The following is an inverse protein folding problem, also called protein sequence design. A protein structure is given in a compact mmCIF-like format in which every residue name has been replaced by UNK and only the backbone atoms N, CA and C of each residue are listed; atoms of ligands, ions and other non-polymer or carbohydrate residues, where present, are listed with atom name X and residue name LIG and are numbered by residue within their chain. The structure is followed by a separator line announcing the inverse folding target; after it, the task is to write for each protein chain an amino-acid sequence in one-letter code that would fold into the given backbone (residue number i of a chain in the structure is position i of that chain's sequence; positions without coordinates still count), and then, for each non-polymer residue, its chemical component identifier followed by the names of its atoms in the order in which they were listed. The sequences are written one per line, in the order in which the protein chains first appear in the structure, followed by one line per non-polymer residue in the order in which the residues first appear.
data_IF_332569520464
#
_entry.id   IF_332569520464
#
_cell.length_a   1.000
_cell.length_b   1.000
_cell.length_c   1.000
_cell.angle_alpha   90.00
_cell.angle_beta   90.00
_cell.angle_gamma   90.00
#
_symmetry.space_group_name_H-M   'P 1'
#
loop_
_entity.id
_entity.type
_entity.pdbx_description
1 polymer ?
#
# COMPACT_ATOMS: atom_id res chain seq x y z
N UNK A 1 -11.34 -1.08 -7.09
CA UNK A 1 -10.19 -0.36 -7.74
C UNK A 1 -8.92 -1.17 -7.22
N UNK A 2 -8.34 -1.83 -8.09
CA UNK A 2 -7.01 -2.49 -7.32
C UNK A 2 -5.97 -1.76 -6.55
N UNK A 3 -5.07 -2.06 -6.16
CA UNK A 3 -3.95 -0.90 -5.16
C UNK A 3 -3.20 -0.65 -6.30
N UNK A 4 -3.48 0.41 -6.53
CA UNK A 4 -2.89 1.31 -7.15
C UNK A 4 -0.83 1.73 -6.77
N UNK A 5 -0.42 1.20 -7.19
CA UNK A 5 1.02 1.19 -6.83
C UNK A 5 1.09 2.83 -6.74
N UNK A 6 1.57 3.34 -5.72
CA UNK A 6 2.01 4.80 -5.38
C UNK A 6 3.23 5.73 -6.85
N UNK A 7 2.97 6.55 -6.81
CA UNK A 7 3.42 7.30 -8.17
C UNK A 7 5.10 7.07 -7.28
N UNK A 8 5.57 7.49 -6.19
CA UNK A 8 7.39 7.04 -5.61
C UNK A 8 7.44 5.69 -6.10
N UNK A 9 6.66 4.49 -5.85
CA UNK A 9 7.28 3.35 -6.18
C UNK A 9 7.46 3.04 -7.59
N UNK A 10 5.85 3.32 -7.98
CA UNK A 10 6.02 3.19 -9.49
C UNK A 10 7.18 3.80 -10.28
N UNK A 11 8.09 5.33 -9.87
CA UNK A 11 9.33 5.51 -9.85
C UNK A 11 10.15 4.76 -9.90
N UNK A 12 10.49 3.94 -8.62
CA UNK A 12 11.78 3.30 -8.71
C UNK A 12 11.65 1.93 -9.44
N UNK A 13 9.96 1.29 -9.22
CA UNK A 13 9.82 -0.07 -10.39
C UNK A 13 10.52 0.67 -11.78
N UNK A 14 10.20 1.56 -12.23
CA UNK A 14 10.88 2.09 -13.59
C UNK A 14 12.10 2.38 -13.62
N UNK A 15 12.52 2.78 -12.69
CA UNK A 15 14.22 2.69 -11.95
C UNK A 15 14.67 2.07 -12.39
N UNK A 16 14.13 0.44 -11.81
CA UNK A 16 15.22 -0.85 -11.55
C UNK A 16 14.83 -1.42 -13.17
N UNK A 17 13.78 -0.99 -13.83
CA UNK A 17 13.22 -1.89 -15.02
C UNK A 17 14.34 -1.23 -16.52
N UNK A 18 14.61 0.34 -16.09
CA UNK A 18 15.48 1.09 -17.32
C UNK A 18 16.91 0.28 -16.55
N UNK A 19 17.37 0.15 -15.25
CA UNK A 19 18.48 -0.03 -15.03
C UNK A 19 19.14 -1.09 -15.44
N UNK A 20 18.12 -2.26 -15.47
CA UNK A 20 18.41 -3.53 -15.74
C UNK A 20 18.46 -3.81 -17.29
N UNK A 21 18.09 -3.14 -18.46
CA UNK A 21 17.89 -2.73 -19.56
C UNK A 21 19.77 -2.40 -19.73
N UNK A 22 19.67 -1.07 -19.55
CA UNK A 22 20.97 -0.53 -19.55
C UNK A 22 22.34 -1.27 -18.98
N UNK A 23 21.89 -2.43 -17.88
CA UNK A 23 22.84 -3.46 -17.56
C UNK A 23 22.85 -4.88 -18.87
N UNK A 24 21.52 -5.12 -19.46
CA UNK A 24 22.15 -5.74 -20.35
C UNK A 24 23.17 -5.30 -21.46
N UNK A 25 22.53 -3.91 -21.82
CA UNK A 25 22.87 -3.49 -23.00
C UNK A 25 24.51 -3.60 -22.88
N UNK A 26 25.01 -2.61 -21.39
CA UNK A 26 26.37 -2.79 -21.36
C UNK A 26 27.00 -4.18 -21.72
N UNK A 27 26.65 -4.80 -21.36
CA UNK A 27 27.28 -6.26 -20.81
C UNK A 27 27.37 -6.84 -22.21
N UNK A 28 26.07 -7.03 -23.00
CA UNK A 28 25.98 -6.94 -24.97
C UNK A 28 27.17 -6.63 -25.63
N UNK A 29 27.45 -5.21 -25.50
CA UNK A 29 28.30 -4.44 -25.89
C UNK A 29 29.79 -4.96 -25.65
N UNK A 30 29.97 -5.50 -24.10
CA UNK A 30 31.32 -5.57 -24.09
C UNK A 30 31.50 -7.17 -24.45
N UNK A 31 30.65 -8.28 -24.84
CA UNK A 31 31.01 -9.28 -25.46
C UNK A 31 31.25 -9.00 -27.27
N UNK A 32 30.00 -8.26 -27.39
CA UNK A 32 30.38 -7.81 -28.95
C UNK A 32 31.23 -7.17 -29.32
N UNK A 33 31.90 -6.63 -28.53
CA UNK A 33 33.21 -5.82 -28.78
C UNK A 33 34.53 -7.06 -28.74
N UNK A 34 34.14 -7.78 -27.95
CA UNK A 34 35.21 -9.28 -27.72
C UNK A 34 34.97 -9.84 -28.98
N UNK A 35 33.77 -10.27 -29.54
CA UNK A 35 33.26 -11.19 -30.24
C UNK A 35 32.53 -10.64 -31.32
N UNK A 36 33.11 -9.89 -32.39
CA UNK A 36 32.19 -9.39 -33.40
C UNK A 36 31.32 -10.31 -34.23
N UNK A 37 32.35 -11.65 -33.95
CA UNK A 37 31.45 -12.57 -35.01
C UNK A 37 30.36 -12.94 -34.44
N UNK A 38 29.94 -13.07 -33.19
CA UNK A 38 28.62 -13.49 -32.26
C UNK A 38 27.80 -12.48 -32.75
N UNK A 39 28.25 -10.82 -32.97
CA UNK A 39 27.26 -9.77 -33.15
C UNK A 39 26.65 -10.15 -34.93
N UNK A 40 27.58 -10.73 -35.52
CA UNK A 40 27.36 -10.76 -36.83
C UNK A 40 26.18 -12.03 -36.67
N UNK A 41 26.77 -13.02 -36.05
CA UNK A 41 25.75 -14.51 -36.03
C UNK A 41 24.08 -14.13 -35.18
N UNK A 42 24.08 -13.56 -34.33
CA UNK A 42 23.09 -12.41 -33.68
C UNK A 42 22.45 -11.44 -34.65
N UNK A 43 22.93 -10.80 -34.97
CA UNK A 43 21.98 -10.25 -36.72
C UNK A 43 21.37 -11.06 -37.73
N UNK A 44 22.27 -11.85 -37.92
CA UNK A 44 21.83 -12.72 -39.33
C UNK A 44 20.48 -13.40 -38.68
N UNK A 45 20.46 -14.16 -37.30
CA UNK A 45 19.84 -14.82 -36.92
C UNK A 45 18.66 -14.03 -36.60
N UNK A 46 18.12 -12.56 -36.03
CA UNK A 46 17.44 -11.94 -35.92
C UNK A 46 16.70 -11.73 -37.42
N UNK A 47 17.07 -10.99 -38.37
CA UNK A 47 16.86 -11.01 -39.52
C UNK A 47 16.06 -12.04 -40.24
N UNK A 48 16.88 -12.99 -40.37
CA UNK A 48 16.46 -14.40 -40.71
C UNK A 48 15.04 -14.63 -39.97
N UNK A 49 14.81 -14.52 -38.80
CA UNK A 49 13.78 -14.84 -37.79
C UNK A 49 12.66 -14.22 -38.09
N UNK A 50 13.07 -12.45 -38.38
CA UNK A 50 11.84 -11.47 -38.91
C UNK A 50 11.54 -11.82 -40.38
N UNK A 51 12.50 -12.17 -41.49
CA UNK A 51 11.44 -12.66 -42.69
C UNK A 51 10.70 -13.72 -42.79
N UNK A 52 11.30 -14.82 -41.55
CA UNK A 52 10.33 -16.12 -42.08
C UNK A 52 8.85 -15.67 -41.15
N UNK A 53 9.09 -14.96 -40.19
CA UNK A 53 7.70 -14.37 -39.63
C UNK A 53 6.76 -13.03 -40.60
N UNK A 54 7.54 -12.78 -41.94
CA UNK A 54 6.78 -11.56 -42.87
C UNK A 54 6.12 -12.34 -43.24
N UNK A 55 7.00 -13.67 -43.82
CA UNK A 55 6.78 -14.83 -45.10
C UNK A 55 5.27 -15.45 -44.39
N UNK A 56 5.24 -15.66 -43.20
CA UNK A 56 3.75 -16.72 -42.46
C UNK A 56 3.11 -15.98 -42.88
N UNK A 57 2.80 -14.29 -42.90
CA UNK A 57 1.45 -14.25 -42.93
C UNK A 57 0.55 -14.12 -44.58
N UNK A 58 1.87 -15.19 -45.16
CA UNK A 58 1.23 -15.10 -46.87
C UNK A 58 0.64 -17.12 -46.63
N UNK A 59 -0.32 -17.32 -47.24
CA UNK A 59 -1.05 -18.78 -46.84
C UNK A 59 0.33 -19.67 -47.22
N UNK A 60 1.23 -19.71 -47.63
CA UNK A 60 1.80 -20.98 -48.28
C UNK A 60 3.20 -21.01 -46.66
N UNK A 61 3.10 -22.22 -46.20
CA UNK A 61 4.09 -22.55 -44.73
C UNK A 61 5.55 -22.50 -44.92
N UNK A 62 5.88 -21.80 -43.66
CA UNK A 62 7.05 -21.77 -43.62
C UNK A 62 7.91 -22.22 -43.73
N UNK A 63 9.44 -22.23 -43.88
CA UNK A 63 10.88 -22.70 -44.05
C UNK A 63 11.35 -22.09 -42.90
N UNK A 64 11.75 -23.36 -41.50
CA UNK A 64 12.45 -22.57 -40.59
C UNK A 64 13.76 -23.45 -39.95
N UNK A 65 14.05 -23.79 -41.68
CA UNK A 65 15.42 -24.54 -41.53
C UNK A 65 16.58 -23.67 -41.11
N UNK A 66 16.99 -22.52 -42.50
CA UNK A 66 17.56 -21.81 -42.25
C UNK A 66 17.85 -20.80 -40.90
N UNK A 67 16.63 -21.17 -40.31
CA UNK A 67 16.92 -20.38 -38.64
C UNK A 67 17.67 -21.64 -37.53
N UNK A 68 17.07 -23.07 -37.58
CA UNK A 68 17.96 -23.96 -37.06
C UNK A 68 18.94 -23.35 -37.30
N UNK A 69 19.89 -23.52 -38.41
CA UNK A 69 21.06 -23.59 -39.16
C UNK A 69 22.02 -22.87 -37.87
N UNK A 70 21.41 -21.45 -37.94
CA UNK A 70 21.89 -20.24 -37.78
C UNK A 70 21.67 -20.44 -36.33
N UNK A 71 20.79 -20.96 -35.44
CA UNK A 71 20.96 -21.01 -33.67
C UNK A 71 22.21 -22.43 -33.04
N UNK A 72 22.03 -23.44 -33.99
CA UNK A 72 22.99 -24.50 -34.27
C UNK A 72 24.37 -23.86 -34.18
N UNK A 73 24.83 -23.18 -35.17
CA UNK A 73 25.84 -22.15 -35.03
C UNK A 73 26.10 -21.29 -34.20
N UNK A 74 25.14 -20.58 -33.44
CA UNK A 74 25.16 -19.54 -32.56
C UNK A 74 25.66 -20.36 -31.13
N UNK A 75 24.62 -21.68 -30.99
CA UNK A 75 24.83 -22.51 -29.66
C UNK A 75 26.52 -23.15 -29.81
N UNK A 76 27.10 -23.33 -30.79
CA UNK A 76 28.59 -23.72 -31.02
C UNK A 76 29.58 -22.53 -31.14
N UNK A 77 29.55 -21.70 -31.59
CA UNK A 77 29.93 -20.34 -30.83
C UNK A 77 30.38 -20.63 -29.56
N UNK A 78 29.28 -20.02 -28.79
CA UNK A 78 29.00 -19.66 -27.15
C UNK A 78 29.33 -20.79 -26.62
N UNK A 79 29.82 -22.04 -27.10
CA UNK A 79 30.44 -23.53 -25.90
C UNK A 79 32.06 -23.08 -26.26
N UNK A 80 31.71 -22.61 -27.45
CA UNK A 80 33.68 -22.61 -28.20
C UNK A 80 34.71 -21.55 -27.66
N UNK A 81 33.69 -20.45 -27.26
CA UNK A 81 34.10 -19.40 -26.70
C UNK A 81 33.96 -19.28 -25.05
N UNK A 82 33.22 -20.25 -24.28
CA UNK A 82 33.04 -20.11 -22.89
C UNK A 82 31.77 -19.29 -22.25
N UNK A 83 31.14 -18.95 -23.35
CA UNK A 83 29.87 -17.44 -23.29
C UNK A 83 28.87 -17.80 -22.58
N UNK A 84 27.99 -17.18 -21.62
CA UNK A 84 27.19 -17.79 -20.80
C UNK A 84 25.92 -17.34 -22.26
N UNK A 85 24.62 -17.96 -22.61
CA UNK A 85 23.90 -17.72 -23.25
C UNK A 85 22.67 -16.51 -23.08
N UNK A 86 22.89 -16.33 -21.88
CA UNK A 86 22.20 -15.12 -21.48
C UNK A 86 22.94 -13.48 -21.55
N UNK A 87 24.04 -13.69 -21.81
CA UNK A 87 24.41 -11.97 -22.34
C UNK A 87 23.64 -11.07 -22.91
N UNK A 88 22.71 -11.62 -23.72
CA UNK A 88 21.66 -10.58 -24.16
C UNK A 88 20.27 -10.19 -23.38
N UNK A 89 20.32 -11.39 -22.74
CA UNK A 89 18.87 -10.86 -21.80
C UNK A 89 18.50 -10.12 -20.72
N UNK A 90 17.75 -9.59 -20.59
CA UNK A 90 17.64 -8.35 -19.28
C UNK A 90 16.87 -9.38 -18.07
N UNK A 91 18.10 -9.59 -16.85
CA UNK A 91 17.79 -9.61 -15.93
C UNK A 91 17.45 -8.76 -15.27
N UNK A 92 15.84 -8.83 -14.29
CA UNK A 92 15.10 -7.86 -14.06
C UNK A 92 16.06 -8.03 -12.12
N UNK A 93 15.74 -7.08 -11.34
CA UNK A 93 15.89 -6.89 -10.15
C UNK A 93 14.84 -8.10 -9.14
N UNK A 94 13.56 -8.21 -9.70
CA UNK A 94 12.41 -8.99 -9.01
C UNK A 94 12.30 -10.17 -10.10
N UNK A 95 12.55 -11.23 -9.58
CA UNK A 95 12.40 -12.31 -11.12
C UNK A 95 10.69 -12.94 -10.63
N UNK A 96 10.21 -12.36 -9.78
CA UNK A 96 8.63 -12.56 -9.55
C UNK A 96 7.84 -11.74 -10.39
N UNK A 97 8.14 -10.75 -10.33
CA UNK A 97 7.08 -9.69 -11.26
C UNK A 97 8.28 -9.09 -12.73
N UNK A 98 9.16 -8.98 -12.40
CA UNK A 98 9.87 -8.66 -13.90
C UNK A 98 10.04 -6.64 -13.81
N UNK A 99 9.97 -6.29 -12.14
CA UNK A 99 10.73 -5.37 -11.78
C UNK A 99 8.73 -4.62 -12.19
N UNK A 100 7.55 -5.14 -12.64
CA UNK A 100 6.45 -4.40 -13.05
C UNK A 100 5.54 -4.20 -12.00
N UNK A 101 6.33 -5.36 -10.48
CA UNK A 101 5.33 -4.86 -9.69
C UNK A 101 4.08 -5.16 -8.87
N UNK A 102 3.79 -6.18 -9.94
CA UNK A 102 2.43 -6.93 -9.34
C UNK A 102 2.17 -8.29 -10.05
N UNK A 103 2.00 -8.96 -9.80
CA UNK A 103 1.94 -10.51 -10.47
C UNK A 103 -0.21 -10.77 -10.71
N UNK A 104 -0.70 -11.15 -11.38
CA UNK A 104 -2.40 -11.30 -11.68
C UNK A 104 -2.90 -9.90 -10.72
N UNK A 105 -2.71 -9.05 -11.03
CA UNK A 105 -2.91 -7.75 -10.55
C UNK A 105 -3.15 -7.64 -8.64
N UNK A 106 -2.04 -8.66 -8.12
CA UNK A 106 -1.56 -8.70 -6.69
C UNK A 106 -0.26 -7.77 -6.62
N UNK A 107 -0.08 -6.99 -5.77
CA UNK A 107 1.03 -6.57 -5.27
C UNK A 107 2.43 -7.16 -5.43
N UNK A 108 3.34 -7.12 -6.04
CA UNK A 108 4.43 -8.07 -5.84
C UNK A 108 4.75 -7.62 -4.43
N UNK A 109 5.92 -8.56 -3.51
CA UNK A 109 6.62 -8.27 -2.70
C UNK A 109 7.86 -7.65 -2.47
N UNK A 110 7.93 -7.63 -3.80
CA UNK A 110 9.35 -6.32 -3.99
C UNK A 110 9.01 -4.74 -4.09
N UNK A 111 7.74 -4.94 -4.94
CA UNK A 111 6.65 -3.41 -4.01
C UNK A 111 6.24 -2.96 -3.26
N UNK A 112 5.78 -4.14 -2.10
CA UNK A 112 5.42 -3.84 -0.90
C UNK A 112 6.77 -3.51 -0.28
N UNK A 113 7.96 -3.64 -0.66
CA UNK A 113 8.65 -3.43 0.45
C UNK A 113 9.61 -2.01 -0.12
N UNK A 114 9.29 -1.60 -1.38
CA UNK A 114 10.03 -0.19 -1.75
C UNK A 114 8.60 0.22 -1.12
N UNK A 115 7.49 0.16 -1.46
CA UNK A 115 6.52 1.11 -0.49
C UNK A 115 6.65 1.35 1.02
N UNK A 116 7.03 0.17 1.98
CA UNK A 116 7.13 0.11 2.68
C UNK A 116 8.74 1.24 3.55
N UNK A 117 9.43 1.38 2.43
CA UNK A 117 11.18 1.78 2.47
C UNK A 117 10.36 3.22 2.32
N UNK A 118 9.71 3.33 0.87
CA UNK A 118 9.36 4.72 1.07
C UNK A 118 8.52 5.89 1.82
N UNK A 119 7.73 4.11 2.70
CA UNK A 119 7.14 5.21 3.72
C UNK A 119 7.97 5.82 4.90
N UNK A 120 8.36 6.70 5.06
CA UNK A 120 9.08 7.73 5.92
C UNK A 120 8.45 6.59 7.44
N UNK A 121 8.96 5.96 8.43
CA UNK A 121 8.62 6.31 9.49
C UNK A 121 7.29 6.95 10.23
N UNK A 122 6.90 7.92 9.99
CA UNK A 122 6.08 9.10 9.97
C UNK A 122 4.44 9.33 10.51
N UNK A 123 3.93 8.03 10.16
CA UNK A 123 3.08 7.29 10.71
C UNK A 123 2.70 5.94 10.41
N UNK A 124 3.53 5.12 10.76
CA UNK A 124 3.38 3.50 11.57
C UNK A 124 3.81 4.00 12.75
N UNK A 125 3.78 4.85 13.44
CA UNK A 125 4.29 5.55 14.73
C UNK A 125 3.89 4.72 16.11
N UNK A 126 1.94 4.65 16.12
CA UNK A 126 1.05 4.01 16.68
C UNK A 126 0.38 2.54 16.24
N UNK A 127 0.84 2.22 14.60
CA UNK A 127 0.18 1.02 14.77
C UNK A 127 0.54 -0.49 15.16
N UNK A 128 0.13 -0.85 16.19
CA UNK A 128 1.03 -2.13 16.92
C UNK A 128 0.82 -3.17 15.75
N UNK A 129 2.03 -3.84 15.31
CA UNK A 129 2.03 -4.77 14.17
C UNK A 129 1.90 -6.11 14.88
N UNK A 130 1.63 -6.05 16.59
CA UNK A 130 0.91 -7.74 16.86
C UNK A 130 -0.12 -7.95 17.17
N UNK A 131 -0.99 -7.00 16.79
CA UNK A 131 -2.41 -6.88 17.20
C UNK A 131 -2.85 -7.01 16.05
N UNK A 132 -2.87 -8.33 15.28
CA UNK A 132 -3.54 -8.84 14.37
C UNK A 132 -5.04 -9.75 14.09
N UNK A 133 -5.73 -10.03 13.05
CA UNK A 133 -6.98 -10.77 13.59
C UNK A 133 -6.50 -12.14 13.61
N UNK A 134 -5.04 -12.45 13.65
CA UNK A 134 -4.80 -14.14 13.77
C UNK A 134 -4.20 -13.95 15.12
N UNK A 135 -3.75 -13.09 15.51
CA UNK A 135 -4.12 -12.86 17.01
C UNK A 135 -4.49 -12.27 18.26
N UNK A 136 -5.85 -12.40 17.86
CA UNK A 136 -6.84 -11.66 18.03
C UNK A 136 -7.34 -12.78 19.17
N UNK A 137 -7.53 -12.95 20.85
CA UNK A 137 -8.06 -14.04 21.89
C UNK A 137 -9.18 -13.45 21.99
N UNK A 138 -10.27 -13.54 21.70
CA UNK A 138 -11.53 -13.87 22.02
C UNK A 138 -11.94 -14.54 23.36
N UNK A 139 -11.36 -15.07 24.02
CA UNK A 139 -11.00 -15.76 24.93
C UNK A 139 -11.50 -14.81 26.62
N UNK A 140 -10.70 -13.89 26.31
CA UNK A 140 -10.37 -12.80 27.36
C UNK A 140 -11.82 -12.35 27.82
N UNK A 141 -12.91 -12.52 26.75
CA UNK A 141 -14.31 -11.78 27.20
C UNK A 141 -15.07 -12.80 28.36
N UNK A 142 -15.13 -12.69 29.21
CA UNK A 142 -15.36 -13.86 30.10
C UNK A 142 -17.11 -13.92 29.57
N UNK A 143 -18.00 -12.72 29.45
CA UNK A 143 -19.33 -13.22 29.55
C UNK A 143 -19.12 -13.44 27.85
N UNK A 144 -20.21 -14.71 27.50
CA UNK A 144 -20.52 -14.95 26.28
C UNK A 144 -20.91 -14.58 25.25
N UNK A 145 -22.23 -13.16 25.64
CA UNK A 145 -22.36 -12.55 25.23
C UNK A 145 -21.54 -11.11 24.55
N UNK A 146 -20.83 -10.78 25.51
CA UNK A 146 -20.30 -9.72 25.03
C UNK A 146 -19.05 -10.16 23.65
N UNK A 147 -18.25 -12.27 24.13
CA UNK A 147 -17.77 -12.71 23.53
C UNK A 147 -18.34 -12.85 22.03
N UNK A 148 -19.55 -13.14 21.96
CA UNK A 148 -20.16 -13.63 20.73
C UNK A 148 -20.42 -12.31 20.05
N UNK A 149 -20.59 -11.10 20.37
CA UNK A 149 -20.25 -9.60 19.78
C UNK A 149 -19.14 -9.30 19.13
N UNK A 150 -18.16 -9.59 20.08
CA UNK A 150 -16.85 -9.12 19.54
C UNK A 150 -16.56 -9.87 18.29
N UNK A 151 -16.89 -11.22 18.16
CA UNK A 151 -16.55 -12.19 17.54
C UNK A 151 -17.55 -11.28 15.84
N UNK A 152 -18.64 -11.29 16.31
CA UNK A 152 -19.08 -10.71 15.08
C UNK A 152 -18.49 -9.23 14.31
N UNK A 153 -17.87 -8.18 14.93
CA UNK A 153 -17.58 -7.37 14.74
C UNK A 153 -16.18 -7.72 14.55
N UNK A 154 -14.99 -8.61 14.61
CA UNK A 154 -13.80 -8.87 13.58
C UNK A 154 -14.54 -9.76 12.36
N UNK A 155 -15.62 -10.51 12.28
CA UNK A 155 -15.97 -10.87 11.13
C UNK A 155 -15.97 -9.86 10.32
N UNK A 156 -16.76 -8.72 10.68
CA UNK A 156 -17.13 -7.61 9.87
C UNK A 156 -15.96 -7.17 9.31
N UNK A 157 -14.83 -6.55 10.00
CA UNK A 157 -13.68 -6.31 10.15
C UNK A 157 -12.57 -7.18 9.16
N UNK A 158 -13.00 -8.47 9.06
CA UNK A 158 -12.59 -8.94 7.92
C UNK A 158 -13.12 -9.27 6.34
N UNK A 159 -13.97 -8.69 6.68
CA UNK A 159 -15.05 -8.58 5.20
C UNK A 159 -14.89 -7.33 4.65
N UNK A 160 -14.89 -6.10 5.43
CA UNK A 160 -14.07 -5.53 5.08
C UNK A 160 -13.30 -5.21 4.87
N UNK A 161 -11.77 -5.85 5.94
CA UNK A 161 -10.83 -5.90 4.43
C UNK A 161 -10.74 -6.92 3.06
N UNK A 162 -10.99 -7.82 3.55
CA UNK A 162 -11.09 -8.82 2.10
C UNK A 162 -11.66 -8.35 0.88
N UNK A 163 -12.57 -7.19 1.29
CA UNK A 163 -13.73 -6.51 0.38
C UNK A 163 -13.22 -5.28 -0.01
N UNK A 164 -12.20 -4.87 0.52
CA UNK A 164 -11.98 -3.20 0.62
C UNK A 164 -12.11 -2.64 -0.60
N UNK A 165 -11.49 -3.20 -1.85
CA UNK A 165 -11.27 -2.83 -3.10
C UNK A 165 -12.22 -2.60 -4.16
N UNK A 166 -13.78 -3.49 -3.42
CA UNK A 166 -14.64 -3.71 -4.08
C UNK A 166 -16.13 -2.38 -3.70
N UNK A 167 -16.00 -2.04 -2.30
CA UNK A 167 -16.22 -1.04 -1.36
C UNK A 167 -16.18 0.09 -1.88
N UNK A 168 -17.22 0.62 -2.27
CA UNK A 168 -17.76 2.25 -2.41
C UNK A 168 -17.95 2.63 -1.44
N UNK A 169 -17.22 3.84 -0.98
CA UNK A 169 -17.77 4.90 -0.06
C UNK A 169 -18.27 3.87 1.66
N UNK A 170 -17.16 3.09 1.69
CA UNK A 170 -17.59 2.74 3.23
C UNK A 170 -16.47 2.82 4.14
N UNK A 171 -16.52 4.36 4.89
CA UNK A 171 -16.28 4.53 5.93
C UNK A 171 -16.38 3.65 7.40
N UNK A 172 -16.16 2.92 8.08
CA UNK A 172 -16.02 2.62 9.45
C UNK A 172 -15.78 3.88 10.69
N UNK A 173 -17.09 3.56 11.90
CA UNK A 173 -16.87 4.12 13.20
C UNK A 173 -16.93 3.02 13.65
N UNK A 174 -15.65 2.77 14.75
CA UNK A 174 -16.05 1.14 15.82
C UNK A 174 -16.39 3.02 17.40
N UNK A 175 -17.26 2.84 17.54
CA UNK A 175 -18.12 3.70 18.99
C UNK A 175 -18.00 2.54 20.36
N UNK A 176 -17.46 3.42 21.52
CA UNK A 176 -17.86 2.93 22.84
C UNK A 176 -16.79 2.79 23.74
N UNK A 177 -16.75 2.45 25.03
CA UNK A 177 -16.33 3.06 26.34
C UNK A 177 -14.85 2.79 25.95
N UNK A 178 -13.81 3.36 26.81
CA UNK A 178 -12.60 2.62 26.79
C UNK A 178 -12.02 1.42 27.61
N UNK A 179 -11.31 0.25 26.80
CA UNK A 179 -10.77 -0.49 27.57
C UNK A 179 -11.43 -2.23 26.73
N UNK A 180 -12.07 -1.87 25.60
CA UNK A 180 -12.66 -2.96 24.90
C UNK A 180 -12.72 -3.48 23.68
N UNK A 181 -11.08 -2.92 23.51
CA UNK A 181 -10.90 -4.09 22.23
C UNK A 181 -10.85 -2.60 21.11
N UNK A 182 -11.20 -1.98 20.86
CA UNK A 182 -11.54 -0.67 19.72
C UNK A 182 -10.17 -0.20 19.00
N UNK A 183 -8.90 0.23 19.45
CA UNK A 183 -7.77 0.12 19.11
C UNK A 183 -7.08 -1.04 18.58
N UNK A 184 -7.59 -2.46 18.99
CA UNK A 184 -6.70 -3.25 18.66
C UNK A 184 -7.69 -3.58 16.97
N UNK A 185 -8.60 -3.76 17.29
CA UNK A 185 -9.58 -3.58 15.98
C UNK A 185 -8.70 -3.21 15.00
N UNK A 186 -8.73 -1.48 15.07
CA UNK A 186 -7.87 -0.93 14.17
C UNK A 186 -7.11 -1.14 13.96
N UNK A 187 -6.42 -1.46 14.82
CA UNK A 187 -4.62 -2.25 14.41
C UNK A 187 -4.77 -3.35 13.19
N UNK A 188 -5.58 -4.32 14.35
CA UNK A 188 -5.96 -5.14 13.11
C UNK A 188 -6.31 -5.54 11.83
N UNK A 189 -6.88 -4.29 11.48
CA UNK A 189 -7.69 -3.63 10.07
C UNK A 189 -6.17 -3.23 9.58
N UNK A 190 -5.71 -2.03 9.78
CA UNK A 190 -4.26 -1.77 9.60
C UNK A 190 -3.03 -2.35 8.99
N UNK A 191 -3.10 -3.34 9.96
CA UNK A 191 -2.15 -4.72 9.36
C UNK A 191 -2.96 -5.63 8.59
N UNK A 192 -4.01 -6.07 8.29
CA UNK A 192 -4.42 -6.63 7.17
C UNK A 192 -4.24 -5.98 5.93
N UNK A 193 -4.79 -4.39 6.06
CA UNK A 193 -4.63 -3.81 4.63
C UNK A 193 -3.21 -4.00 4.52
N UNK A 194 -2.02 -3.38 5.18
CA UNK A 194 -0.79 -3.07 4.89
C UNK A 194 0.04 -4.11 4.51
N UNK A 195 -0.25 -5.64 4.57
CA UNK A 195 -0.19 -7.13 4.46
C UNK A 195 -0.70 -6.77 2.87
N UNK A 196 -1.44 -6.28 2.43
CA UNK A 196 -2.21 -6.54 0.91
C UNK A 196 -1.41 -5.22 0.46
N UNK A 197 -1.03 -4.54 0.63
CA UNK A 197 -0.27 -3.32 -0.17
C UNK A 197 -1.09 -2.44 -0.26
N UNK A 198 -1.95 -1.92 0.53
CA UNK A 198 -2.37 -0.92 0.74
C UNK A 198 -1.92 0.32 1.17
N UNK A 199 -2.00 1.57 0.70
CA UNK A 199 -1.31 2.63 1.66
C UNK A 199 -2.49 2.90 2.62
N UNK A 200 -1.94 2.71 3.92
CA UNK A 200 -2.53 2.79 5.39
C UNK A 200 -1.78 4.19 6.24
N UNK A 201 -2.68 4.76 6.43
CA UNK A 201 -2.20 5.80 7.31
C UNK A 201 -3.20 5.85 8.65
N UNK A 202 -2.04 5.21 10.05
CA UNK A 202 -2.55 4.86 11.39
C UNK A 202 -2.08 6.22 11.97
N UNK A 203 -3.03 6.79 12.74
CA UNK A 203 -3.10 8.53 13.31
C UNK A 203 -3.94 8.26 14.55
N UNK A 204 -3.24 8.70 15.93
CA UNK A 204 -4.25 8.85 16.83
C UNK A 204 -4.89 10.08 16.67
N UNK A 205 -5.79 10.90 16.87
CA UNK A 205 -6.87 11.73 16.16
C UNK A 205 -6.23 13.25 16.91
N UNK A 206 -5.41 13.15 18.47
CA UNK A 206 -4.48 14.07 18.91
C UNK A 206 -3.13 14.53 17.95
N UNK A 207 -2.61 13.09 17.03
CA UNK A 207 -1.23 13.76 16.35
C UNK A 207 -1.97 14.50 14.93
N UNK A 208 -3.07 13.80 14.62
CA UNK A 208 -3.40 14.23 13.11
C UNK A 208 -4.03 15.78 13.01
N UNK A 209 -4.63 16.28 14.15
CA UNK A 209 -4.48 17.23 14.65
C UNK A 209 -3.57 18.18 14.23
N UNK A 210 -2.60 17.87 15.41
CA UNK A 210 -1.09 18.71 15.64
C UNK A 210 -0.36 18.61 14.44
N UNK A 211 -0.32 17.90 13.55
CA UNK A 211 0.18 17.96 12.35
C UNK A 211 -0.70 18.42 11.31
N UNK A 212 -2.16 18.73 11.60
CA UNK A 212 -2.36 19.94 10.56
C UNK A 212 -2.00 21.32 10.98
N UNK A 213 -2.21 22.03 12.49
CA UNK A 213 -1.65 22.55 12.79
C UNK A 213 -0.45 23.39 12.76
N UNK A 214 0.33 22.24 12.76
CA UNK A 214 1.82 22.28 12.06
C UNK A 214 2.00 23.07 10.53
N UNK A 215 1.57 22.01 10.04
CA UNK A 215 1.89 22.45 8.54
C UNK A 215 1.16 24.08 8.30
N UNK A 216 -0.15 24.27 8.52
CA UNK A 216 -0.67 25.62 8.85
C UNK A 216 0.38 26.58 8.95
N UNK A 217 0.86 26.58 10.46
CA UNK A 217 1.72 27.71 10.70
C UNK A 217 3.23 27.57 10.47
N UNK A 218 3.40 26.77 9.58
CA UNK A 218 4.80 26.36 8.63
C UNK A 218 4.73 27.38 7.34
N UNK A 219 3.33 27.17 6.64
CA UNK A 219 3.09 27.56 5.42
C UNK A 219 2.44 29.46 5.55
N UNK A 220 2.03 29.50 6.76
CA UNK A 220 1.53 31.15 7.02
C UNK A 220 2.83 32.04 7.47
N UNK A 221 4.42 30.73 7.79
CA UNK A 221 5.15 31.71 8.54
C UNK A 221 5.75 32.50 7.02
N UNK A 222 6.50 33.37 7.62
CA UNK A 222 7.17 34.53 6.63
C UNK A 222 8.12 33.52 5.86
N UNK A 223 9.28 32.79 6.65
CA UNK A 223 10.75 32.02 5.82
C UNK A 223 10.16 30.66 6.91
N UNK A 224 9.25 30.06 6.53
CA UNK A 224 9.72 28.60 7.21
C UNK A 224 11.07 27.94 7.47
N UNK A 225 11.38 27.09 7.97
CA UNK A 225 12.44 26.12 7.82
C UNK A 225 11.72 25.29 6.20
N UNK A 226 12.72 25.15 5.21
CA UNK A 226 12.25 23.85 4.15
C UNK A 226 12.35 22.76 4.64
N UNK A 227 13.17 22.23 5.63
CA UNK A 227 13.02 20.61 5.85
C UNK A 227 11.62 20.48 6.42
N UNK A 228 11.36 20.93 7.30
CA UNK A 228 10.02 21.25 8.50
C UNK A 228 9.28 21.32 7.59
N UNK A 229 8.89 22.15 6.29
CA UNK A 229 8.16 22.31 5.61
C UNK A 229 7.39 21.17 4.65
N UNK A 230 8.49 21.03 4.04
CA UNK A 230 8.17 19.34 3.36
C UNK A 230 7.74 18.67 4.12
N UNK A 231 8.61 18.21 5.59
CA UNK A 231 8.24 17.24 6.67
C UNK A 231 6.50 17.28 6.47
N UNK A 232 6.46 18.24 7.04
CA UNK A 232 4.99 18.69 7.10
C UNK A 232 3.80 18.44 5.94
N UNK A 233 4.15 19.29 5.28
CA UNK A 233 3.60 18.67 3.68
C UNK A 233 4.09 17.38 3.57
N UNK A 234 4.50 16.20 3.76
CA UNK A 234 4.23 14.90 3.75
C UNK A 234 3.72 14.58 4.79
N UNK A 235 3.28 14.56 5.56
CA UNK A 235 2.24 14.39 6.93
C UNK A 235 0.88 14.46 6.47
N UNK A 236 0.71 15.93 5.61
CA UNK A 236 -0.81 16.27 5.92
C UNK A 236 -1.21 15.76 4.36
N UNK A 237 -0.07 15.34 3.65
CA UNK A 237 -0.48 14.56 2.22
C UNK A 237 -0.71 12.96 2.68
N UNK A 238 -0.40 12.34 3.36
CA UNK A 238 -0.59 11.10 4.13
C UNK A 238 -2.11 11.19 4.63
N UNK A 239 -2.28 11.61 5.48
CA UNK A 239 -3.92 12.35 6.00
C UNK A 239 -4.70 12.46 4.87
N UNK A 240 -4.71 13.20 4.14
CA UNK A 240 -5.73 13.18 2.97
C UNK A 240 -5.41 12.10 1.85
N UNK A 241 -4.27 12.21 1.30
CA UNK A 241 -4.05 10.83 0.82
C UNK A 241 -3.65 9.54 0.18
N UNK A 242 -3.98 9.03 1.87
CA UNK A 242 -3.69 7.51 1.75
C UNK A 242 -4.97 6.45 1.16
N UNK A 243 -4.80 5.87 0.85
CA UNK A 243 -5.80 4.80 0.48
C UNK A 243 -6.86 4.64 1.79
N UNK A 244 -6.12 4.38 2.90
CA UNK A 244 -6.92 4.15 4.19
C UNK A 244 -6.28 4.78 5.23
N UNK A 245 -7.36 5.70 5.74
CA UNK A 245 -6.86 6.40 7.10
C UNK A 245 -7.49 6.16 8.35
N UNK A 246 -6.81 5.32 9.66
CA UNK A 246 -7.04 4.74 10.34
C UNK A 246 -7.16 5.97 11.56
N UNK A 247 -8.16 6.28 11.66
CA UNK A 247 -7.56 7.42 13.17
C UNK A 247 -8.80 7.35 14.68
N UNK A 248 -7.29 6.60 15.78
CA UNK A 248 -7.84 6.01 17.09
C UNK A 248 -7.94 7.33 17.97
N UNK A 249 -8.54 6.58 19.36
CA UNK A 249 -9.23 7.64 19.70
C UNK A 249 -9.62 8.99 19.59
N UNK A 250 -10.15 9.09 18.65
CA UNK A 250 -11.32 10.71 18.19
C UNK A 250 -12.21 11.07 19.39
N UNK A 251 -11.67 11.88 19.89
CA UNK A 251 -12.72 12.54 20.59
C UNK A 251 -12.20 13.16 22.11
N UNK A 252 -10.90 12.90 22.09
CA UNK A 252 -9.88 13.58 22.97
C UNK A 252 -9.07 14.80 23.34
N UNK A 253 -9.25 15.27 21.57
CA UNK A 253 -8.38 16.54 21.58
C UNK A 253 -9.79 17.93 21.95
N UNK A 254 -8.82 18.68 21.99
CA UNK A 254 -9.49 20.55 22.04
C UNK A 254 -10.30 20.31 21.17
N UNK A 255 -11.57 20.55 20.56
CA UNK A 255 -12.30 21.31 19.56
C UNK A 255 -12.04 22.42 19.44
N UNK A 256 -10.83 23.29 18.84
CA UNK A 256 -10.93 24.36 18.09
C UNK A 256 -11.74 24.68 17.24
N UNK A 257 -12.11 25.81 16.94
CA UNK A 257 -12.58 26.65 15.20
C UNK A 257 -11.77 26.15 13.95
N UNK A 258 -10.34 25.88 14.23
CA UNK A 258 -9.38 25.33 13.25
C UNK A 258 -9.17 24.40 13.17
N UNK A 259 -9.39 23.43 14.37
CA UNK A 259 -9.47 21.88 14.16
C UNK A 259 -10.40 21.27 13.56
N UNK A 260 -11.78 21.91 14.11
CA UNK A 260 -12.91 21.84 13.12
C UNK A 260 -12.75 21.85 11.59
N UNK A 261 -12.20 22.66 11.44
CA UNK A 261 -12.11 22.95 10.08
C UNK A 261 -11.34 22.28 9.12
N UNK A 262 -10.72 21.46 9.85
CA UNK A 262 -9.37 20.94 9.44
C UNK A 262 -9.93 19.45 9.39
N UNK A 263 -10.90 18.94 10.54
CA UNK A 263 -11.39 17.62 9.92
C UNK A 263 -12.24 17.48 9.25
N UNK A 264 -13.40 18.76 9.09
CA UNK A 264 -14.27 18.84 7.95
C UNK A 264 -13.38 18.69 6.52
N UNK A 265 -12.74 19.77 5.93
CA UNK A 265 -11.68 18.85 5.20
C UNK A 265 -11.42 17.70 5.04
N UNK A 266 -10.42 17.07 6.06
CA UNK A 266 -10.15 15.86 5.65
C UNK A 266 -11.54 15.03 5.44
N UNK A 267 -12.41 14.95 5.67
CA UNK A 267 -13.61 13.64 5.65
C UNK A 267 -13.92 14.03 4.41
N UNK A 268 -14.42 15.69 4.00
CA UNK A 268 -14.87 16.15 2.60
C UNK A 268 -13.98 15.42 1.37
N UNK A 269 -12.51 15.92 1.39
CA UNK A 269 -11.60 15.74 0.49
C UNK A 269 -11.84 14.29 0.27
N UNK A 270 -11.39 13.50 1.04
CA UNK A 270 -11.11 11.72 1.26
C UNK A 270 -12.59 10.98 0.73
N UNK A 271 -14.09 11.55 1.23
CA UNK A 271 -15.11 10.97 0.74
C UNK A 271 -15.60 11.49 -0.66
N UNK A 272 -14.85 12.87 -1.04
CA UNK A 272 -14.93 13.09 -2.65
C UNK A 272 -13.85 12.15 -3.52
N UNK A 273 -12.46 11.60 -3.20
CA UNK A 273 -11.76 10.92 -3.34
C UNK A 273 -11.96 9.64 -3.75
N UNK A 274 -13.08 9.21 -2.95
CA UNK A 274 -13.65 7.51 -2.48
C UNK A 274 -12.54 7.29 -2.06
N UNK A 275 -11.64 7.52 -0.96
CA UNK A 275 -10.82 6.68 0.28
C UNK A 275 -11.37 6.73 1.50
N UNK A 276 -11.24 5.44 1.96
CA UNK A 276 -11.57 5.17 3.23
C UNK A 276 -11.22 5.92 4.42
N UNK A 277 -12.21 5.91 5.19
CA UNK A 277 -11.83 5.95 6.65
C UNK A 277 -12.51 5.23 7.40
N UNK A 278 -11.13 4.87 8.60
CA UNK A 278 -11.58 3.90 9.79
C UNK A 278 -11.70 4.69 11.07
N UNK A 279 -12.61 4.46 11.94
CA UNK A 279 -12.19 5.52 13.08
C UNK A 279 -12.95 4.65 14.66
N UNK A 280 -11.91 4.98 15.31
CA UNK A 280 -12.21 4.25 16.84
C UNK A 280 -12.29 5.83 18.01
N UNK A 281 -13.36 5.84 18.22
CA UNK A 281 -13.67 6.41 19.44
C UNK A 281 -14.36 6.32 20.83
N UNK A 282 -14.19 6.97 22.08
CA UNK A 282 -14.75 6.88 22.91
C UNK A 282 -15.77 7.51 23.28
N UNK A 283 -16.52 8.65 22.38
CA UNK A 283 -17.71 9.20 22.20
C UNK A 283 -18.81 8.04 21.91
N UNK A 284 -19.86 8.49 22.89
CA UNK A 284 -21.24 7.63 21.75
C UNK A 284 -21.81 8.15 20.70
N UNK A 285 -22.96 7.72 19.65
CA UNK A 285 -23.16 8.41 18.54
C UNK A 285 -24.32 9.89 18.99
N UNK A 286 -24.65 9.55 20.20
CA UNK A 286 -25.11 10.75 20.83
C UNK A 286 -24.41 12.16 21.62
N UNK A 287 -23.30 11.40 22.00
CA UNK A 287 -22.44 12.88 22.19
C UNK A 287 -21.51 13.62 20.86
N UNK A 288 -21.83 12.63 19.63
CA UNK A 288 -21.33 13.22 18.49
C UNK A 288 -21.78 14.22 18.18
N UNK A 289 -23.26 14.62 18.26
CA UNK A 289 -23.78 16.02 18.29
C UNK A 289 -23.57 17.07 19.58
N UNK A 290 -23.15 15.98 20.70
CA UNK A 290 -23.11 17.34 21.47
C UNK A 290 -21.56 18.29 21.82
N UNK A 291 -20.91 17.07 21.52
CA UNK A 291 -19.77 17.53 21.50
C UNK A 291 -18.54 18.19 20.38
N UNK A 292 -19.22 17.45 18.80
CA UNK A 292 -19.20 17.92 17.31
C UNK A 292 -20.15 18.98 16.47
N UNK A 293 -19.95 19.79 16.52
CA UNK A 293 -21.47 20.79 15.73
C UNK A 293 -22.03 19.73 14.60
N UNK A 294 -23.41 20.23 14.69
CA UNK A 294 -23.84 19.01 13.49
C UNK A 294 -23.34 18.95 12.14
N UNK A 295 -22.28 19.76 12.05
CA UNK A 295 -21.91 19.38 10.26
C UNK A 295 -20.69 18.18 10.36
N UNK A 296 -20.29 18.02 11.37
CA UNK A 296 -19.58 16.96 12.03
C UNK A 296 -19.93 15.67 12.28
N UNK A 297 -20.96 16.14 13.02
CA UNK A 297 -21.85 14.59 13.40
C UNK A 297 -22.65 14.02 12.22
N UNK A 298 -23.15 15.18 11.00
CA UNK A 298 -24.03 14.56 9.82
C UNK A 298 -23.05 13.83 9.09
N UNK A 299 -21.75 14.18 9.12
CA UNK A 299 -20.87 13.49 8.11
C UNK A 299 -20.26 12.19 8.89
N UNK A 300 -19.92 12.41 10.07
CA UNK A 300 -19.79 10.93 10.92
C UNK A 300 -21.21 10.05 10.97
N UNK A 301 -22.37 10.39 11.19
CA UNK A 301 -23.24 9.65 11.08
C UNK A 301 -23.74 9.42 9.87
N UNK A 302 -23.19 9.38 8.45
CA UNK A 302 -22.84 8.49 7.26
C UNK A 302 -21.92 7.34 6.96
N UNK A 303 -20.97 7.26 8.44
CA UNK A 303 -20.44 5.90 8.37
C UNK A 303 -21.56 4.35 8.74
N UNK A 304 -20.38 3.74 8.39
CA UNK A 304 -21.09 2.62 9.34
C UNK A 304 -21.04 2.55 10.85
N UNK A 305 -21.53 2.49 11.43
CA UNK A 305 -21.00 2.86 13.24
C UNK A 305 -21.58 1.12 14.04
N UNK A 306 -20.90 0.81 14.51
CA UNK A 306 -20.85 -0.36 15.35
C UNK A 306 -19.93 -0.30 16.66
N UNK A 307 -20.99 -0.30 17.61
CA UNK A 307 -20.67 -0.37 19.12
C UNK A 307 -20.09 -1.61 19.70
N UNK A 308 -18.83 -1.29 20.66
CA UNK A 308 -17.94 -2.41 20.87
C UNK A 308 -18.44 -2.10 22.64
N UNK A 309 -19.50 -3.10 22.84
CA UNK A 309 -20.08 -3.09 24.02
C UNK A 309 -18.78 -4.44 24.86
N UNK A 310 -18.74 -4.12 26.21
CA UNK A 310 -18.36 -5.12 27.36
C UNK A 310 -18.24 -4.67 28.17
N UNK A 311 -17.03 -5.52 29.14
CA UNK A 311 -16.06 -5.21 30.04
C UNK A 311 -14.99 -4.36 29.67
N UNK A 312 -13.87 -4.14 30.55
CA UNK A 312 -12.71 -3.13 29.89
C UNK A 312 -11.91 -4.32 30.73
N UNK A 313 -10.90 -4.86 29.34
CA UNK A 313 -10.30 -5.99 29.44
C UNK A 313 -8.82 -5.41 30.41
N UNK A 314 -8.70 -4.12 29.85
CA UNK A 314 -7.51 -4.00 30.89
C UNK A 314 -7.49 -4.33 32.41
N UNK A 315 -8.56 -3.98 32.88
CA UNK A 315 -9.03 -4.51 34.44
C UNK A 315 -8.88 -6.08 34.81
N UNK A 316 -8.98 -6.60 33.88
CA UNK A 316 -9.68 -8.38 33.92
C UNK A 316 -7.94 -8.74 33.76
N UNK A 317 -6.84 -8.23 33.16
CA UNK A 317 -5.22 -8.59 33.10
C UNK A 317 -4.81 -8.28 34.46
N UNK A 318 -5.28 -7.21 35.21
CA UNK A 318 -4.59 -6.64 36.47
C UNK A 318 -4.66 -7.87 37.87
N UNK A 319 -5.73 -9.11 37.80
CA UNK A 319 -5.70 -9.32 38.54
C UNK A 319 -5.47 -10.44 37.93
N UNK A 320 -4.44 -11.14 37.91
CA UNK A 320 -3.48 -12.15 37.93
C UNK A 320 -2.50 -12.16 39.30
N UNK A 321 -2.47 -12.99 40.38
CA UNK A 321 -1.66 -12.91 41.41
C UNK A 321 -0.44 -13.13 40.84
#
# INVERSE_FOLDING_TARGET
MRPALTDDVQKILQGRYWSARAQRDRRQAEVYAKHPELEAIDLLEAKTAYAILASAASENGCDFSPLREIKEKRARYLRDHNLRGDYAEVIPFCRHCGDTGSVDGVLCDCARQIYLELKPQWFDAGLNREETFARADLSLYADPAERAHMKTLFSIAQDYVQRFFELIDRDLIFTGPQGRGKTYLLNAIGNALTSRGVDVCFVPATQMFSALVEYRKLRESFRPDPEMLETATARKRMIYESTALLIDDLGLEPLTPQTYADFIDVLNIRKQDKRHTVIATNQSYGDFEKNYDKRIASRLGAFAIYEVKGSDLRLSQRVSP
#
